data_IF_908824965210
#
_entry.id   IF_908824965210
#
_cell.length_a   1.000
_cell.length_b   1.000
_cell.length_c   1.000
_cell.angle_alpha   90.00
_cell.angle_beta   90.00
_cell.angle_gamma   90.00
#
_symmetry.space_group_name_H-M   'P 1'
#
loop_
_entity.id
_entity.type
_entity.pdbx_description
1 polymer ?
#
# COMPACT_ATOMS: atom_id res chain seq x y z
N UNK A 1 4.74 21.29 -12.47
CA UNK A 1 5.44 21.91 -12.51
C UNK A 1 5.64 22.56 -10.59
N UNK A 2 5.26 23.57 -10.65
CA UNK A 2 5.84 24.83 -9.86
C UNK A 2 5.32 23.78 -8.18
N UNK A 3 4.16 23.40 -8.05
CA UNK A 3 3.86 22.71 -6.95
C UNK A 3 4.82 21.55 -6.92
N UNK A 4 5.13 20.31 -7.64
CA UNK A 4 6.09 19.82 -7.81
C UNK A 4 7.87 19.95 -7.34
N UNK A 5 7.79 21.47 -7.80
CA UNK A 5 9.09 21.90 -7.46
C UNK A 5 9.66 22.76 -6.05
N UNK A 6 8.27 23.59 -5.55
CA UNK A 6 8.54 23.49 -3.86
C UNK A 6 7.68 22.64 -3.45
N UNK A 7 7.29 21.55 -3.24
CA UNK A 7 6.47 20.56 -2.17
C UNK A 7 8.23 19.01 -2.66
N UNK A 8 8.42 18.83 -4.05
CA UNK A 8 9.02 17.45 -3.60
C UNK A 8 10.28 17.38 -4.19
N UNK A 9 10.95 18.11 -5.58
CA UNK A 9 12.28 18.23 -5.90
C UNK A 9 13.32 19.00 -4.88
N UNK A 10 12.55 20.17 -3.93
CA UNK A 10 13.14 20.64 -3.24
C UNK A 10 13.64 19.66 -1.93
N UNK A 11 13.09 18.44 -1.76
CA UNK A 11 13.25 17.03 -1.33
C UNK A 11 13.67 16.33 -1.77
N UNK A 12 14.70 16.22 -2.95
CA UNK A 12 15.05 15.07 -4.14
C UNK A 12 16.29 14.66 -2.76
N UNK A 13 15.89 13.45 -2.92
CA UNK A 13 17.44 12.46 -2.03
C UNK A 13 18.84 12.52 -2.44
N UNK A 14 19.60 12.14 -1.94
CA UNK A 14 20.89 11.38 -2.13
C UNK A 14 20.58 10.39 -3.45
N UNK A 15 21.50 10.59 -4.34
CA UNK A 15 21.16 9.60 -5.39
C UNK A 15 22.48 8.54 -5.21
N UNK A 16 22.46 7.32 -4.87
CA UNK A 16 23.28 5.93 -4.69
C UNK A 16 23.26 5.45 -6.03
N UNK A 17 23.07 6.08 -7.34
CA UNK A 17 23.34 5.30 -8.48
C UNK A 17 25.07 6.80 -8.75
N UNK A 18 25.56 7.37 -8.15
CA UNK A 18 26.67 8.07 -8.00
C UNK A 18 28.01 7.15 -7.96
N UNK A 19 27.93 6.26 -7.11
CA UNK A 19 28.53 5.26 -6.05
C UNK A 19 29.41 4.49 -7.43
N UNK A 20 28.26 4.16 -8.25
CA UNK A 20 28.09 2.86 -9.33
C UNK A 20 28.63 3.48 -10.81
N UNK A 21 28.30 4.88 -10.64
CA UNK A 21 28.77 5.49 -11.77
C UNK A 21 27.26 5.32 -13.29
N UNK A 22 26.68 5.48 -12.17
CA UNK A 22 25.36 5.15 -13.25
C UNK A 22 24.09 6.84 -12.82
N UNK A 23 24.88 7.55 -12.20
CA UNK A 23 23.94 8.68 -11.97
C UNK A 23 23.71 9.38 -13.47
N UNK A 24 22.11 10.05 -13.53
CA UNK A 24 21.98 10.94 -14.30
C UNK A 24 22.54 12.52 -13.94
N UNK A 25 22.67 12.97 -15.25
CA UNK A 25 22.91 14.60 -15.00
C UNK A 25 21.86 15.29 -14.52
N UNK A 26 21.61 16.67 -13.74
CA UNK A 26 20.88 17.54 -13.18
C UNK A 26 19.81 17.56 -14.45
N UNK A 27 20.34 17.84 -15.47
CA UNK A 27 19.30 18.30 -16.67
C UNK A 27 17.83 17.41 -17.04
N UNK A 28 19.27 15.90 -16.70
CA UNK A 28 18.29 14.66 -16.97
C UNK A 28 17.28 14.43 -15.94
N UNK A 29 17.75 14.81 -15.02
CA UNK A 29 16.95 14.35 -13.90
C UNK A 29 15.88 15.09 -13.94
N UNK A 30 15.71 16.80 -13.89
CA UNK A 30 15.35 17.27 -14.40
C UNK A 30 13.64 17.04 -15.19
N UNK A 31 14.19 16.65 -16.51
CA UNK A 31 13.78 16.11 -17.57
C UNK A 31 12.86 14.79 -17.08
N UNK A 32 13.12 13.89 -16.30
CA UNK A 32 12.38 12.86 -15.55
C UNK A 32 11.19 13.41 -14.75
N UNK A 33 12.05 14.42 -13.80
CA UNK A 33 10.22 15.21 -13.20
C UNK A 33 9.44 15.40 -14.05
N UNK A 34 9.25 16.57 -14.82
CA UNK A 34 8.98 16.67 -16.33
C UNK A 34 7.91 15.28 -16.29
N UNK A 35 8.66 14.22 -16.65
CA UNK A 35 8.32 13.44 -17.40
C UNK A 35 7.07 12.90 -16.42
N UNK A 36 7.72 12.19 -14.78
CA UNK A 36 6.72 11.55 -14.35
C UNK A 36 5.73 12.20 -13.81
N UNK A 37 5.68 13.60 -13.42
CA UNK A 37 4.41 14.26 -13.81
C UNK A 37 3.62 14.23 -14.85
N UNK A 38 4.03 14.19 -16.16
CA UNK A 38 3.03 14.45 -17.08
C UNK A 38 2.95 12.58 -17.26
N UNK A 39 3.21 11.72 -16.87
CA UNK A 39 2.90 10.39 -16.82
C UNK A 39 1.54 10.41 -15.10
N UNK A 40 1.89 11.04 -14.63
CA UNK A 40 0.54 10.88 -13.91
C UNK A 40 -0.86 11.17 -14.07
N UNK A 41 -0.63 12.95 -15.30
CA UNK A 41 -1.72 13.44 -15.63
C UNK A 41 -2.38 12.66 -16.85
N UNK A 42 -1.80 12.00 -17.42
CA UNK A 42 -1.94 10.76 -18.56
C UNK A 42 -2.51 9.99 -17.75
N UNK A 43 -1.85 8.93 -16.84
CA UNK A 43 -3.13 8.02 -15.83
C UNK A 43 -4.38 8.24 -15.05
N UNK A 44 -3.99 9.49 -14.70
CA UNK A 44 -5.72 10.22 -14.30
C UNK A 44 -6.11 10.49 -15.41
N UNK A 45 -5.81 11.11 -16.45
CA UNK A 45 -6.75 11.27 -17.59
C UNK A 45 -7.61 10.14 -18.30
N UNK A 46 -6.52 8.77 -18.23
CA UNK A 46 -6.87 7.23 -18.82
C UNK A 46 -7.91 6.74 -17.81
N UNK A 47 -7.76 6.89 -16.09
CA UNK A 47 -8.94 6.65 -15.49
C UNK A 47 -10.14 7.19 -15.73
N UNK A 48 -9.97 8.50 -15.65
CA UNK A 48 -11.61 8.99 -15.80
C UNK A 48 -12.19 10.18 -16.34
N UNK A 49 -11.23 10.20 -17.59
CA UNK A 49 -11.48 10.99 -18.53
C UNK A 49 -10.89 12.68 -18.42
N UNK A 50 -10.97 13.50 -19.56
CA UNK A 50 -10.82 14.80 -18.72
C UNK A 50 -11.39 16.13 -19.97
N UNK A 51 -12.11 17.07 -19.88
CA UNK A 51 -12.66 17.92 -20.52
C UNK A 51 -11.74 18.99 -21.31
N UNK A 52 -10.47 18.78 -20.66
CA UNK A 52 -9.03 19.63 -21.47
C UNK A 52 -9.25 19.24 -22.26
N UNK A 53 -8.76 17.54 -22.56
CA UNK A 53 -8.84 17.23 -23.63
C UNK A 53 -9.37 17.34 -25.01
N UNK A 54 -10.79 17.32 -24.53
CA UNK A 54 -11.90 18.03 -25.69
C UNK A 54 -11.73 18.96 -26.35
N UNK A 55 -11.82 20.11 -25.63
CA UNK A 55 -11.01 21.37 -26.11
C UNK A 55 -9.93 21.39 -26.85
N UNK A 56 -9.12 20.56 -26.42
CA UNK A 56 -7.62 20.29 -27.36
C UNK A 56 -7.44 20.08 -28.21
N UNK A 57 -8.83 19.59 -28.56
CA UNK A 57 -9.26 18.46 -29.75
C UNK A 57 -8.94 17.16 -29.82
N UNK A 58 -8.84 16.25 -28.67
CA UNK A 58 -8.43 14.60 -28.06
C UNK A 58 -9.52 14.33 -28.06
N UNK A 59 -10.88 14.29 -28.82
CA UNK A 59 -11.98 13.83 -28.65
C UNK A 59 -12.46 12.43 -28.10
N UNK A 60 -11.78 11.35 -28.51
CA UNK A 60 -11.47 10.36 -27.80
C UNK A 60 -10.99 10.05 -26.60
N UNK A 61 -9.53 10.69 -26.48
CA UNK A 61 -8.83 10.75 -25.22
C UNK A 61 -9.64 11.05 -24.09
N UNK A 62 -10.32 12.15 -24.19
CA UNK A 62 -10.98 12.85 -23.65
C UNK A 62 -11.93 12.08 -22.78
N UNK A 63 -12.42 11.27 -22.92
CA UNK A 63 -13.27 10.13 -22.69
C UNK A 63 -13.26 9.17 -21.16
N UNK A 64 -12.06 8.92 -21.26
CA UNK A 64 -11.29 7.71 -20.21
C UNK A 64 -11.83 6.60 -20.20
N UNK A 65 -11.50 6.06 -19.51
CA UNK A 65 -11.96 4.61 -18.84
C UNK A 65 -12.81 3.98 -18.43
N UNK A 66 -13.40 5.19 -17.31
CA UNK A 66 -14.46 4.85 -16.72
C UNK A 66 -13.98 3.88 -15.04
N UNK A 67 -12.47 4.18 -15.06
CA UNK A 67 -11.73 3.25 -14.00
C UNK A 67 -12.48 3.55 -12.61
N UNK A 68 -12.54 3.17 -11.87
CA UNK A 68 -12.78 3.07 -10.45
C UNK A 68 -11.11 2.38 -9.63
N UNK A 69 -10.74 1.84 -10.30
CA UNK A 69 -9.77 1.07 -10.07
C UNK A 69 -8.55 0.94 -11.19
N UNK A 70 -6.77 1.13 -11.39
CA UNK A 70 -6.34 0.72 -12.45
C UNK A 70 -4.90 0.38 -12.00
N UNK A 71 -4.26 -0.20 -12.60
CA UNK A 71 -2.72 -0.91 -12.30
C UNK A 71 -1.80 -0.26 -13.50
N UNK A 72 -0.73 0.06 -13.18
CA UNK A 72 0.33 0.05 -14.03
C UNK A 72 1.19 -1.15 -13.99
N UNK A 73 1.89 -1.49 -15.16
CA UNK A 73 2.97 -2.61 -15.66
C UNK A 73 4.05 -2.51 -15.07
N UNK A 74 4.72 -1.17 -15.38
CA UNK A 74 6.20 -0.55 -15.38
C UNK A 74 7.11 -1.56 -15.90
N UNK A 75 7.53 -2.70 -14.61
CA UNK A 75 8.58 -3.19 -15.10
C UNK A 75 7.62 -4.56 -16.06
N UNK A 76 8.75 -4.94 -16.84
CA UNK A 76 10.04 -4.43 -17.44
C UNK A 76 10.40 -3.58 -18.93
N UNK A 77 9.41 -3.72 -19.42
CA UNK A 77 9.53 -3.42 -21.26
C UNK A 77 9.68 -1.80 -20.86
N UNK A 78 8.91 -1.11 -19.70
CA UNK A 78 8.67 0.75 -19.63
C UNK A 78 9.91 0.73 -18.50
N UNK A 79 10.18 0.38 -17.72
CA UNK A 79 11.12 0.88 -16.63
C UNK A 79 12.75 0.59 -17.03
N UNK A 80 12.98 -0.51 -18.70
CA UNK A 80 14.25 -0.42 -18.69
C UNK A 80 14.39 0.35 -19.62
N UNK A 81 13.55 1.39 -20.01
CA UNK A 81 13.94 2.57 -21.07
C UNK A 81 13.28 3.73 -20.80
N UNK A 82 11.99 4.01 -19.37
CA UNK A 82 11.75 5.28 -19.39
C UNK A 82 11.37 5.21 -17.97
N UNK A 83 11.57 6.34 -17.24
CA UNK A 83 11.22 6.81 -15.83
C UNK A 83 10.18 5.43 -15.06
N UNK A 84 10.47 5.16 -14.61
CA UNK A 84 9.59 4.62 -13.26
C UNK A 84 8.01 5.16 -12.89
N UNK A 85 7.14 4.73 -12.39
CA UNK A 85 5.67 4.92 -12.10
C UNK A 85 5.62 5.03 -10.87
N UNK A 86 6.87 5.13 -9.79
CA UNK A 86 6.89 5.70 -8.46
C UNK A 86 5.95 6.49 -8.16
N UNK A 87 6.46 7.48 -8.65
CA UNK A 87 6.06 8.91 -8.47
C UNK A 87 4.06 9.53 -8.35
N UNK A 88 3.86 8.79 -10.22
CA UNK A 88 2.43 8.48 -9.89
C UNK A 88 1.63 7.53 -8.65
N UNK A 89 2.37 6.36 -8.74
CA UNK A 89 1.90 5.24 -7.90
C UNK A 89 1.37 5.94 -6.95
N UNK A 90 2.26 7.03 -6.19
CA UNK A 90 2.83 7.42 -4.82
C UNK A 90 1.29 8.55 -5.03
N UNK A 91 1.51 9.50 -5.58
CA UNK A 91 0.65 10.60 -5.84
C UNK A 91 -0.25 10.18 -6.24
N UNK A 92 -1.10 9.24 -6.96
CA UNK A 92 -2.26 9.05 -7.50
C UNK A 92 -3.42 8.43 -6.07
N UNK A 93 -2.18 7.45 -5.36
CA UNK A 93 -2.54 6.84 -4.15
C UNK A 93 -3.09 7.92 -2.71
N UNK A 94 -2.33 9.14 -2.88
CA UNK A 94 -2.37 10.26 -1.99
C UNK A 94 -3.63 10.95 -2.10
N UNK A 95 -3.90 11.35 -0.87
CA UNK A 95 -4.98 12.25 -0.77
C UNK A 95 -5.13 13.67 -1.18
N UNK A 96 -3.79 13.86 -2.12
CA UNK A 96 -3.67 15.49 -1.94
C UNK A 96 -2.69 15.41 -3.14
N UNK A 97 -2.90 16.88 -4.44
CA UNK A 97 -1.91 17.00 -5.16
C UNK A 97 -1.43 18.66 -5.58
N UNK A 98 -1.05 18.60 -6.51
CA UNK A 98 -0.85 19.68 -6.84
C UNK A 98 -2.34 21.04 -7.34
N UNK A 99 -3.86 19.88 -7.14
CA UNK A 99 -5.18 20.72 -6.98
C UNK A 99 -5.49 20.63 -6.02
N UNK A 100 -4.91 20.40 -5.11
CA UNK A 100 -5.58 20.58 -3.36
C UNK A 100 -5.22 19.25 -2.94
N UNK A 101 -6.69 18.92 -1.51
CA UNK A 101 -6.77 17.92 -1.17
C UNK A 101 -7.96 17.07 -2.24
N UNK A 102 -7.97 15.95 -2.24
CA UNK A 102 -9.07 14.75 -3.06
C UNK A 102 -9.25 13.59 -2.75
N UNK A 103 -10.26 12.82 -2.96
CA UNK A 103 -10.40 11.23 -3.37
C UNK A 103 -8.82 11.02 -3.82
N UNK A 104 -8.44 10.09 -2.55
CA UNK A 104 -7.06 9.22 -3.08
C UNK A 104 -7.67 7.73 -4.29
N UNK A 105 -6.54 7.40 -5.04
CA UNK A 105 -7.21 6.97 -6.83
C UNK A 105 -6.79 5.44 -6.52
N UNK A 106 -7.12 4.50 -6.87
CA UNK A 106 -6.27 3.46 -6.15
C UNK A 106 -5.68 2.78 -7.68
N UNK A 107 -4.47 3.00 -7.65
CA UNK A 107 -3.50 2.59 -8.44
C UNK A 107 -2.42 1.21 -8.10
N UNK A 108 -2.82 0.20 -8.77
CA UNK A 108 -1.60 -0.60 -8.36
C UNK A 108 -0.20 -0.82 -9.36
N UNK A 109 0.92 -0.89 -8.02
CA UNK A 109 1.73 -1.27 -8.47
C UNK A 109 2.23 -2.83 -9.47
N UNK A 110 2.90 -2.80 -10.46
CA UNK A 110 3.01 -3.91 -11.32
C UNK A 110 2.05 -4.46 -12.18
N UNK A 111 0.56 -3.80 -12.11
CA UNK A 111 -0.19 -4.30 -12.35
C UNK A 111 -0.91 -5.21 -11.55
N UNK A 112 -0.61 -5.13 -10.60
CA UNK A 112 -0.82 -6.66 -9.75
C UNK A 112 -2.60 -5.72 -9.34
N UNK A 113 -3.28 -6.80 -10.19
CA UNK A 113 -5.03 -6.48 -10.16
C UNK A 113 -5.38 -6.81 -9.10
N UNK A 114 -5.32 -7.52 -8.31
CA UNK A 114 -5.82 -8.50 -7.23
C UNK A 114 -5.47 -8.06 -6.09
N UNK A 115 -3.93 -7.04 -5.65
CA UNK A 115 -3.72 -6.36 -4.92
C UNK A 115 -4.66 -4.59 -5.23
N UNK A 116 -4.78 -4.43 -6.36
CA UNK A 116 -5.87 -3.56 -6.41
C UNK A 116 -6.90 -3.25 -6.15
N UNK A 117 -7.49 -5.05 -6.39
CA UNK A 117 -9.02 -5.48 -5.67
C UNK A 117 -9.18 -4.98 -4.19
N UNK A 118 -7.96 -6.01 -3.53
CA UNK A 118 -7.72 -5.28 -1.93
C UNK A 118 -7.73 -3.61 -1.79
N UNK A 119 -6.88 -3.14 -2.55
CA UNK A 119 -6.91 -2.04 -2.14
C UNK A 119 -8.38 -1.13 -2.21
N UNK A 120 -9.32 -0.97 -3.62
CA UNK A 120 -10.31 -0.72 -3.89
C UNK A 120 -10.98 -1.27 -2.56
N UNK A 121 -11.14 -2.80 -1.96
CA UNK A 121 -12.43 -2.88 -1.10
C UNK A 121 -11.61 -2.24 0.25
N UNK A 122 -10.18 -1.89 0.53
CA UNK A 122 -10.29 -0.39 1.95
C UNK A 122 -10.37 0.50 1.74
N UNK A 123 -10.59 1.08 0.27
CA UNK A 123 -10.60 2.34 -0.36
C UNK A 123 -11.91 2.57 0.46
N UNK A 124 -12.97 1.82 -0.64
CA UNK A 124 -14.67 1.69 -0.50
C UNK A 124 -14.88 1.67 0.78
N UNK A 125 -14.57 1.30 1.89
CA UNK A 125 -15.05 1.16 2.65
C UNK A 125 -14.72 2.15 3.91
N UNK A 126 -13.52 3.24 3.98
CA UNK A 126 -13.23 3.59 4.55
C UNK A 126 -12.75 5.47 4.05
N UNK A 127 -12.91 5.60 2.78
CA UNK A 127 -12.56 6.69 2.06
C UNK A 127 -11.14 7.10 2.17
N UNK A 128 -10.29 6.01 2.91
CA UNK A 128 -8.62 6.88 2.98
C UNK A 128 -8.03 6.40 1.72
N UNK A 129 -6.90 6.70 1.51
CA UNK A 129 -5.74 6.10 0.91
C UNK A 129 -5.54 4.92 1.45
N UNK A 130 -5.13 3.73 0.72
CA UNK A 130 -4.48 2.31 0.69
C UNK A 130 -2.67 2.37 0.48
N UNK A 131 -2.31 1.44 1.11
CA UNK A 131 -0.89 1.21 0.86
C UNK A 131 -0.86 0.13 0.40
N UNK A 132 0.20 0.42 -0.78
CA UNK A 132 0.83 -0.99 -1.68
C UNK A 132 1.87 -1.56 -0.96
N UNK A 133 2.18 -2.46 -0.89
CA UNK A 133 3.51 -2.91 -0.25
C UNK A 133 3.87 -4.25 -0.11
N UNK A 134 5.47 -4.48 -0.86
CA UNK A 134 6.02 -5.94 -0.54
C UNK A 134 5.55 -6.78 0.84
N UNK A 135 5.59 -7.74 1.20
CA UNK A 135 5.28 -8.10 2.10
C UNK A 135 6.74 -9.13 2.45
N UNK A 136 8.15 -8.12 2.48
CA UNK A 136 9.06 -7.97 2.47
C UNK A 136 10.09 -8.87 3.24
N UNK A 137 10.35 -8.80 4.04
CA UNK A 137 10.52 -9.76 5.69
C UNK A 137 10.33 -9.95 6.76
N UNK A 138 10.35 -10.90 7.28
CA UNK A 138 9.98 -11.01 8.75
C UNK A 138 11.22 -11.23 9.50
N UNK A 139 11.13 -10.42 10.09
CA UNK A 139 12.31 -9.95 11.61
C UNK A 139 11.83 -10.69 12.70
N UNK A 140 12.52 -12.11 12.76
CA UNK A 140 12.42 -13.14 14.11
C UNK A 140 13.33 -11.96 15.25
N UNK A 141 12.73 -12.08 16.99
CA UNK A 141 13.57 -11.32 17.98
C UNK A 141 15.03 -11.73 17.88
N UNK A 142 15.37 -12.75 17.37
CA UNK A 142 16.39 -13.54 17.62
C UNK A 142 17.55 -12.77 15.99
N UNK A 143 16.64 -12.62 15.16
CA UNK A 143 16.98 -12.01 13.31
C UNK A 143 17.75 -10.91 13.82
N UNK A 144 16.84 -9.84 15.21
CA UNK A 144 17.30 -8.51 14.88
C UNK A 144 18.29 -7.91 15.80
N UNK A 145 18.27 -9.41 16.82
CA UNK A 145 19.76 -9.30 17.78
C UNK A 145 20.99 -9.72 18.00
N UNK A 146 21.10 -10.60 16.56
CA UNK A 146 21.98 -11.06 15.67
C UNK A 146 22.51 -9.94 14.77
N UNK A 147 22.05 -9.23 14.25
CA UNK A 147 22.56 -8.18 13.33
C UNK A 147 22.52 -6.65 13.84
N UNK A 148 21.79 -6.85 14.65
CA UNK A 148 21.75 -5.07 15.57
C UNK A 148 22.66 -5.20 16.82
N UNK A 149 22.69 -5.82 17.62
CA UNK A 149 23.46 -6.18 19.30
C UNK A 149 22.21 -6.12 19.75
N UNK A 150 20.84 -5.15 19.29
CA UNK A 150 19.21 -5.04 20.08
C UNK A 150 18.69 -5.73 19.92
N UNK A 151 17.76 -5.63 20.95
CA UNK A 151 16.30 -6.23 21.26
C UNK A 151 15.67 -5.60 20.77
N UNK A 152 14.20 -5.46 20.37
CA UNK A 152 13.35 -4.88 19.84
C UNK A 152 12.64 -5.36 21.41
N UNK A 153 11.43 -3.84 21.53
CA UNK A 153 11.07 -4.08 22.52
C UNK A 153 9.31 -3.56 22.20
N UNK A 154 8.45 -3.71 23.39
CA UNK A 154 7.27 -3.07 23.04
C UNK A 154 6.16 -4.12 21.97
N UNK A 155 5.49 -3.78 21.42
CA UNK A 155 4.99 -4.56 20.14
C UNK A 155 5.86 -5.04 19.43
N UNK A 156 6.59 -4.52 18.92
CA UNK A 156 8.21 -5.39 18.17
C UNK A 156 8.35 -6.72 18.81
N UNK A 157 8.20 -6.91 19.92
CA UNK A 157 9.21 -7.44 21.02
C UNK A 157 8.99 -9.44 20.56
N UNK A 158 8.02 -9.13 20.14
CA UNK A 158 8.00 -10.96 19.30
C UNK A 158 8.00 -10.91 17.69
N UNK A 159 8.82 -10.23 17.22
CA UNK A 159 9.13 -9.93 15.80
C UNK A 159 8.20 -8.67 15.29
N UNK A 160 8.24 -8.82 14.00
CA UNK A 160 7.68 -8.21 13.23
C UNK A 160 7.94 -8.57 11.30
N UNK A 161 7.01 -7.44 10.56
CA UNK A 161 7.16 -7.45 9.36
C UNK A 161 7.48 -6.17 8.61
N UNK A 162 8.33 -6.58 7.70
CA UNK A 162 9.06 -5.36 7.04
C UNK A 162 7.93 -4.92 5.61
N UNK A 163 7.52 -4.30 5.87
CA UNK A 163 6.51 -3.78 4.49
C UNK A 163 7.02 -2.55 3.87
N UNK A 164 7.27 -3.06 2.80
CA UNK A 164 7.71 -1.82 1.70
C UNK A 164 7.62 -2.07 -0.01
N UNK A 165 6.72 -1.49 -0.10
CA UNK A 165 6.76 -1.35 -1.96
C UNK A 165 7.69 -1.27 -2.41
N UNK A 166 8.56 -1.57 -3.65
CA UNK A 166 8.96 -1.39 -4.57
C UNK A 166 9.40 -0.19 -4.79
N UNK A 167 9.26 1.23 -4.27
CA UNK A 167 9.37 2.75 -4.49
C UNK A 167 8.45 3.51 -4.31
N UNK A 168 6.62 3.09 -4.13
CA UNK A 168 5.69 3.98 -4.01
C UNK A 168 4.75 3.24 -2.99
N UNK A 169 4.36 4.34 -2.36
CA UNK A 169 2.85 4.41 -1.66
C UNK A 169 2.61 5.46 -1.20
N UNK A 170 1.01 5.53 -0.80
CA UNK A 170 0.57 6.66 -0.83
C UNK A 170 1.08 7.52 0.79
N UNK A 171 1.30 8.69 0.38
CA UNK A 171 2.15 9.52 1.14
C UNK A 171 1.35 9.77 2.77
N UNK A 172 -0.63 9.27 2.84
CA UNK A 172 -1.01 9.24 3.51
C UNK A 172 -0.42 8.79 4.68
N UNK A 173 -0.01 7.40 4.54
CA UNK A 173 0.82 6.66 5.31
C UNK A 173 2.07 7.21 6.15
N UNK A 174 2.95 7.94 5.94
CA UNK A 174 3.55 9.04 6.36
C UNK A 174 2.86 8.60 8.04
N UNK A 175 2.09 8.42 8.27
CA UNK A 175 1.40 9.15 10.10
C UNK A 175 1.60 10.19 10.15
N UNK A 176 1.52 11.57 9.65
CA UNK A 176 1.75 12.62 9.39
C UNK A 176 1.05 13.28 10.17
N UNK A 177 -0.29 12.91 9.75
CA UNK A 177 -1.58 13.93 10.34
C UNK A 177 -1.90 12.92 11.55
N UNK A 178 -2.97 13.94 12.30
CA UNK A 178 -3.12 13.60 14.02
C UNK A 178 -4.60 13.36 13.44
N UNK A 179 -5.35 12.72 14.91
CA UNK A 179 -6.56 12.49 15.15
C UNK A 179 -6.92 13.40 16.41
N UNK A 180 -8.22 13.72 16.81
CA UNK A 180 -8.28 14.63 17.96
C UNK A 180 -7.58 14.31 19.28
N UNK A 181 -6.99 13.36 19.23
CA UNK A 181 -6.36 12.77 20.06
C UNK A 181 -4.43 12.57 20.01
N UNK A 182 -4.00 13.51 19.28
CA UNK A 182 -2.80 13.57 18.63
C UNK A 182 -2.41 12.34 18.27
N UNK A 183 -2.80 11.19 17.92
CA UNK A 183 -1.96 10.17 17.24
C UNK A 183 -2.00 10.03 16.16
N UNK A 184 -1.01 9.34 15.41
CA UNK A 184 -0.82 9.19 13.92
C UNK A 184 -2.29 8.73 13.23
N UNK A 185 -2.20 9.00 12.14
CA UNK A 185 -3.73 8.50 11.47
C UNK A 185 -3.63 9.09 10.03
N UNK A 186 -4.38 8.48 9.02
CA UNK A 186 -4.86 8.37 8.02
C UNK A 186 -5.95 8.99 7.86
N UNK A 187 -6.17 10.31 7.34
CA UNK A 187 -7.66 11.00 7.54
C UNK A 187 -8.79 10.60 6.12
N UNK A 188 -9.96 10.68 6.47
CA UNK A 188 -10.62 10.64 5.01
C UNK A 188 -10.42 12.60 4.52
N UNK A 189 -10.77 12.29 2.73
CA UNK A 189 -10.09 13.89 2.33
C UNK A 189 -10.97 14.80 3.21
N UNK A 190 -12.13 14.96 2.93
CA UNK A 190 -12.72 15.89 3.64
C UNK A 190 -12.35 16.40 5.54
N UNK A 191 -11.71 15.97 5.96
CA UNK A 191 -11.19 16.16 7.02
C UNK A 191 -9.52 16.07 7.18
N UNK A 192 -9.07 16.66 5.62
CA UNK A 192 -7.43 16.70 5.46
C UNK A 192 -7.18 18.38 5.66
N UNK A 193 -6.28 18.42 6.34
CA UNK A 193 -5.94 20.17 6.50
C UNK A 193 -4.71 20.60 5.92
N UNK A 194 -4.64 21.91 5.83
CA UNK A 194 -3.11 22.17 4.48
C UNK A 194 -2.31 22.25 5.53
N UNK A 195 -2.05 21.89 6.86
CA UNK A 195 -1.36 21.46 7.51
C UNK A 195 -0.40 20.21 7.64
N UNK A 196 -1.49 19.13 7.44
CA UNK A 196 -1.69 17.87 7.32
C UNK A 196 -0.74 17.24 6.26
N UNK A 197 -1.22 18.01 4.80
CA UNK A 197 -0.52 18.15 3.26
C UNK A 197 0.46 18.59 3.47
N UNK A 198 1.10 19.70 4.20
CA UNK A 198 2.24 19.86 4.59
C UNK A 198 3.28 19.02 4.94
N UNK A 199 2.99 18.59 6.09
CA UNK A 199 3.46 17.06 7.18
C UNK A 199 3.73 16.30 6.63
N UNK A 200 3.22 15.45 5.71
CA UNK A 200 2.48 14.52 4.83
C UNK A 200 4.28 14.26 3.97
N UNK A 201 3.81 15.66 3.16
CA UNK A 201 5.39 16.42 2.03
C UNK A 201 6.70 15.90 2.73
N UNK A 202 6.56 16.72 3.77
CA UNK A 202 7.96 17.06 4.58
C UNK A 202 8.36 16.15 4.95
N UNK A 203 7.89 14.98 5.47
CA UNK A 203 8.19 13.45 6.03
C UNK A 203 8.55 12.55 4.37
N UNK A 204 8.33 13.01 3.51
CA UNK A 204 8.52 12.38 2.04
C UNK A 204 9.62 13.15 1.85
N UNK A 205 10.94 12.20 1.33
CA UNK A 205 11.99 12.11 0.81
C UNK A 205 12.29 11.35 -0.85
N UNK A 206 12.44 11.77 -1.90
CA UNK A 206 12.35 11.90 -3.30
C UNK A 206 13.78 11.29 -4.02
N UNK A 207 13.94 9.91 -3.52
CA UNK A 207 15.09 9.57 -4.18
C UNK A 207 15.27 8.78 -6.29
N UNK A 208 16.68 9.45 -6.17
CA UNK A 208 16.58 9.09 -7.92
C UNK A 208 16.24 7.15 -7.67
N UNK A 209 15.78 6.80 -8.59
CA UNK A 209 15.38 5.35 -8.51
C UNK A 209 16.74 4.55 -9.21
N UNK A 210 17.00 3.18 -8.00
CA UNK A 210 18.29 2.60 -8.16
C UNK A 210 18.26 2.01 -10.17
N UNK A 211 19.03 2.66 -11.04
CA UNK A 211 19.21 2.05 -12.43
C UNK A 211 19.76 0.50 -12.62
N UNK A 212 20.44 0.03 -11.22
CA UNK A 212 20.41 -1.74 -11.62
C UNK A 212 19.19 -1.55 -11.84
N UNK A 213 17.86 -1.82 -11.43
CA UNK A 213 16.24 -2.12 -11.43
C UNK A 213 15.57 -1.38 -12.72
N UNK A 214 15.55 -0.11 -12.11
CA UNK A 214 14.80 1.18 -12.92
C UNK A 214 15.89 1.49 -13.98
N UNK A 215 16.33 1.35 -15.36
CA UNK A 215 17.69 1.82 -16.26
C UNK A 215 16.95 3.49 -16.44
N UNK A 216 15.56 3.40 -16.87
CA UNK A 216 14.84 4.50 -17.25
C UNK A 216 14.71 5.60 -16.11
N UNK A 217 15.08 5.40 -15.00
CA UNK A 217 14.95 6.13 -14.23
C UNK A 217 13.64 6.49 -13.11
N UNK A 218 13.41 7.66 -12.76
CA UNK A 218 12.44 7.57 -11.46
C UNK A 218 12.14 8.49 -10.47
N UNK A 219 11.59 8.50 -9.50
CA UNK A 219 12.18 8.83 -7.85
C UNK A 219 10.97 8.31 -6.88
N UNK A 220 11.44 7.28 -5.91
CA UNK A 220 10.29 6.40 -5.53
C UNK A 220 10.47 7.54 -4.01
N UNK A 221 9.16 7.23 -3.32
CA UNK A 221 8.75 8.17 -2.22
C UNK A 221 9.20 7.92 -0.95
N UNK A 222 10.49 8.04 -0.50
CA UNK A 222 10.58 7.31 0.95
C UNK A 222 10.39 7.84 2.14
N UNK A 223 10.12 7.06 3.22
CA UNK A 223 9.02 7.87 4.44
C UNK A 223 9.36 6.53 5.42
N UNK A 224 9.40 7.00 6.65
CA UNK A 224 8.80 5.92 7.96
C UNK A 224 7.49 5.78 7.98
N UNK A 225 7.02 5.20 7.99
CA UNK A 225 5.66 5.05 9.08
C UNK A 225 5.51 5.46 9.93
N UNK A 226 4.60 6.59 10.78
CA UNK A 226 4.79 6.19 12.44
C UNK A 226 4.43 5.27 12.85
N UNK A 227 5.12 4.57 14.26
CA UNK A 227 3.92 3.36 14.73
C UNK A 227 2.69 4.06 15.27
N UNK A 228 2.08 2.96 16.04
CA UNK A 228 1.09 3.72 16.76
C UNK A 228 -0.58 3.26 16.02
N UNK A 229 0.23 3.11 15.12
CA UNK A 229 -1.53 3.54 13.55
C UNK A 229 -2.40 2.01 13.97
N UNK A 230 -3.43 1.79 14.18
CA UNK A 230 -4.63 0.53 13.67
C UNK A 230 -3.81 0.64 12.02
N UNK A 231 -4.25 -0.99 11.88
CA UNK A 231 -4.03 -1.26 10.07
C UNK A 231 -4.61 -2.63 10.06
N UNK A 232 -4.66 -2.96 8.92
CA UNK A 232 -5.12 -3.91 8.00
C UNK A 232 -4.79 -3.96 7.16
N UNK A 233 -3.80 -5.32 6.93
CA UNK A 233 -3.11 -6.08 6.08
C UNK A 233 -4.32 -6.71 5.10
N UNK A 234 -4.10 -6.79 3.88
CA UNK A 234 -5.36 -7.70 3.32
C UNK A 234 -4.45 -7.91 1.66
N UNK A 235 -5.36 -9.13 1.53
CA UNK A 235 -4.83 -9.53 0.22
C UNK A 235 -6.49 -10.57 -0.39
N UNK A 236 -6.41 -10.48 -1.99
CA UNK A 236 -7.38 -11.17 -2.52
C UNK A 236 -6.01 -12.33 -3.42
N UNK A 237 -6.36 -13.51 -3.33
CA UNK A 237 -5.73 -14.41 -4.07
C UNK A 237 -6.44 -15.31 -5.39
N UNK A 238 -6.47 -15.86 -6.43
CA UNK A 238 -7.08 -16.54 -6.92
C UNK A 238 -6.36 -18.01 -7.14
N UNK A 239 -7.52 -19.03 -6.57
CA UNK A 239 -7.28 -20.14 -6.37
C UNK A 239 -7.87 -21.17 -7.50
N UNK A 240 -7.08 -21.87 -8.03
CA UNK A 240 -7.88 -22.35 -9.35
C UNK A 240 -8.45 -24.24 -8.48
N UNK A 241 -10.14 -23.92 -9.29
CA UNK A 241 -11.29 -24.69 -8.92
C UNK A 241 -11.44 -23.98 -7.42
N UNK A 242 -10.96 -23.12 -7.00
CA UNK A 242 -11.67 -22.56 -5.56
C UNK A 242 -12.68 -21.49 -5.99
N UNK A 243 -11.61 -20.38 -6.80
CA UNK A 243 -11.79 -18.91 -6.70
C UNK A 243 -11.20 -18.28 -6.06
N UNK A 244 -11.77 -16.57 -6.21
CA UNK A 244 -11.24 -15.92 -5.64
C UNK A 244 -11.29 -16.25 -4.02
N UNK A 245 -10.57 -15.95 -2.95
CA UNK A 245 -10.47 -15.58 -1.52
C UNK A 245 -9.47 -14.43 -0.78
N UNK A 246 -10.27 -14.03 -0.05
CA UNK A 246 -9.17 -12.99 1.08
C UNK A 246 -8.90 -13.56 2.25
N UNK A 247 -7.43 -12.72 2.61
CA UNK A 247 -6.88 -12.87 3.50
C UNK A 247 -6.70 -11.45 4.44
N UNK A 248 -7.07 -11.85 5.65
CA UNK A 248 -6.86 -10.27 6.35
C UNK A 248 -5.94 -10.51 8.11
N UNK A 249 -5.29 -10.20 8.16
CA UNK A 249 -4.25 -9.09 9.09
C UNK A 249 -4.25 -7.85 10.06
N UNK A 250 -5.34 -8.21 10.92
CA UNK A 250 -5.29 -6.56 12.27
C UNK A 250 -4.04 -6.91 12.77
N UNK A 251 -3.52 -5.28 12.95
CA UNK A 251 -2.11 -5.01 13.92
C UNK A 251 -2.06 -3.84 13.92
N UNK A 252 -0.42 -3.24 14.05
CA UNK A 252 -0.67 -1.99 14.22
C UNK A 252 1.11 -1.65 13.95
N UNK A 253 1.36 -0.71 13.06
CA UNK A 253 2.43 0.14 13.02
C UNK A 253 3.33 0.02 13.81
N UNK A 254 4.31 0.04 14.19
CA UNK A 254 5.55 0.32 15.32
C UNK A 254 6.29 1.18 14.49
N UNK A 255 7.13 1.97 15.67
CA UNK A 255 8.39 2.44 15.53
C UNK A 255 9.19 1.35 16.46
N UNK A 256 10.48 1.77 15.56
CA UNK A 256 11.52 0.75 16.21
C UNK A 256 12.82 1.65 17.14
N UNK A 257 13.60 1.40 17.71
CA UNK A 257 14.34 1.86 18.51
C UNK A 257 15.61 2.67 16.68
N UNK A 258 16.15 3.70 16.58
CA UNK A 258 16.47 4.12 15.12
C UNK A 258 17.58 3.61 14.84
N UNK A 259 18.53 3.06 15.90
CA UNK A 259 20.09 2.45 15.33
C UNK A 259 19.09 0.54 14.40
N UNK A 260 18.24 0.15 15.19
CA UNK A 260 17.59 -1.06 14.95
C UNK A 260 16.92 -0.82 13.40
N UNK A 261 16.54 0.37 12.95
CA UNK A 261 15.81 0.70 12.18
C UNK A 261 16.72 1.00 10.95
N UNK A 262 18.11 2.06 11.22
CA UNK A 262 19.00 2.11 10.61
C UNK A 262 19.40 1.12 9.63
N UNK A 263 19.90 0.19 10.55
CA UNK A 263 20.62 -1.39 10.12
C UNK A 263 19.63 -2.00 9.22
N UNK A 264 18.15 -2.36 9.40
CA UNK A 264 17.65 -2.85 8.65
C UNK A 264 17.27 -2.39 7.42
N UNK A 265 16.94 -1.03 7.43
CA UNK A 265 16.64 -0.30 6.29
C UNK A 265 17.54 0.00 5.50
N UNK A 266 19.15 0.05 5.59
CA UNK A 266 20.28 -0.11 5.09
C UNK A 266 20.53 -1.12 4.06
N UNK A 267 20.37 -2.79 4.98
CA UNK A 267 20.64 -3.75 4.66
C UNK A 267 19.77 -3.99 3.70
N UNK A 268 17.78 -3.45 3.42
CA UNK A 268 17.04 -4.14 2.50
C UNK A 268 16.70 -3.28 1.37
N UNK A 269 16.29 -2.03 1.76
CA UNK A 269 16.01 -1.09 0.30
C UNK A 269 15.92 0.79 1.38
N UNK A 270 16.82 1.38 1.53
CA UNK A 270 17.28 2.74 1.70
C UNK A 270 16.39 3.91 1.45
N UNK A 271 15.67 3.66 -0.33
CA UNK A 271 14.96 4.02 -0.82
C UNK A 271 13.74 4.38 -1.08
N UNK A 272 13.33 3.46 -0.45
CA UNK A 272 11.64 2.75 -0.70
C UNK A 272 11.03 2.96 0.73
N UNK A 273 9.59 3.20 1.00
CA UNK A 273 8.90 3.81 2.24
C UNK A 273 8.99 2.29 2.84
N UNK A 274 9.38 2.51 4.23
CA UNK A 274 8.88 1.52 4.88
C UNK A 274 7.56 1.53 6.27
N UNK A 275 7.06 0.56 6.31
CA UNK A 275 6.33 0.09 7.77
C UNK A 275 6.62 -0.88 8.22
N UNK A 276 6.98 -0.88 9.58
CA UNK A 276 6.94 -1.63 10.33
C UNK A 276 5.94 -2.52 11.04
N UNK A 277 5.86 -3.73 10.57
CA UNK A 277 3.99 -4.35 11.33
C UNK A 277 4.04 -5.33 11.80
N UNK A 278 3.13 -5.13 13.00
CA UNK A 278 3.23 -6.27 13.92
C UNK A 278 1.64 -6.29 14.04
N UNK A 279 1.46 -7.97 13.35
CA UNK A 279 -0.11 -8.30 13.07
C UNK A 279 -0.13 -9.18 14.66
N UNK A 280 -1.96 -8.65 15.45
CA UNK A 280 -2.49 -9.08 16.31
C UNK A 280 -2.30 -10.63 15.76
N UNK A 281 -1.10 -11.34 17.12
CA UNK A 281 -1.46 -12.90 17.18
C UNK A 281 -2.61 -13.75 18.07
N UNK A 282 -2.70 -14.56 17.85
CA UNK A 282 -4.57 -15.65 17.86
C UNK A 282 -3.42 -16.75 18.11
N UNK A 283 -2.92 -17.53 19.28
CA UNK A 283 -2.38 -18.87 19.18
C UNK A 283 -3.73 -19.80 19.32
N UNK A 284 -4.86 -19.70 19.23
CA UNK A 284 -5.85 -20.77 18.77
C UNK A 284 -6.06 -21.30 16.95
N UNK A 285 -5.21 -19.97 16.25
CA UNK A 285 -5.31 -20.17 14.98
C UNK A 285 -3.92 -20.06 14.50
N UNK A 286 -3.39 -21.74 13.65
CA UNK A 286 -1.78 -21.54 13.28
C UNK A 286 -1.34 -20.37 12.65
N UNK A 287 -2.06 -19.84 12.02
CA UNK A 287 -1.82 -18.87 10.94
C UNK A 287 -1.35 -17.29 11.73
N UNK A 288 -1.84 -17.54 12.94
CA UNK A 288 -1.67 -16.11 13.95
C UNK A 288 -1.11 -16.67 15.30
N UNK A 289 -0.38 -17.75 14.93
CA UNK A 289 0.14 -18.04 16.32
C UNK A 289 1.48 -17.04 16.99
N UNK A 290 2.12 -16.84 15.48
CA UNK A 290 3.26 -16.19 15.63
C UNK A 290 3.67 -15.17 14.46
N UNK A 291 4.18 -14.37 14.61
CA UNK A 291 4.51 -13.20 13.40
C UNK A 291 5.49 -13.72 12.50
N UNK A 292 5.95 -15.06 12.65
CA UNK A 292 6.64 -15.82 11.23
C UNK A 292 4.89 -16.70 10.68
N UNK A 293 4.58 -17.62 10.86
CA UNK A 293 3.23 -17.88 10.66
C UNK A 293 2.40 -17.02 10.32
N UNK A 294 1.84 -15.76 10.18
CA UNK A 294 1.70 -14.80 9.59
C UNK A 294 2.24 -14.23 7.95
N UNK A 295 3.35 -14.32 8.02
CA UNK A 295 3.77 -13.65 6.47
C UNK A 295 4.02 -15.64 6.23
N UNK A 296 4.18 -16.36 6.94
CA UNK A 296 4.60 -17.88 6.35
C UNK A 296 3.54 -18.42 5.14
N UNK A 297 2.22 -17.97 5.70
CA UNK A 297 0.48 -18.18 5.34
C UNK A 297 -0.01 -17.33 4.39
N UNK A 298 1.16 -15.97 4.33
CA UNK A 298 0.51 -14.85 3.37
C UNK A 298 0.56 -15.42 1.92
N UNK A 299 -0.25 -15.64 1.08
CA UNK A 299 -0.44 -15.74 -0.32
C UNK A 299 -0.09 -15.43 -1.49
N UNK A 300 1.14 -14.38 -1.20
CA UNK A 300 1.28 -13.45 -2.24
C UNK A 300 2.59 -12.63 -1.76
N UNK A 301 3.39 -11.88 -2.64
CA UNK A 301 4.72 -11.20 -2.31
C UNK A 301 3.87 -9.72 -2.07
N UNK A 302 2.79 -9.31 -2.38
CA UNK A 302 2.13 -7.97 -1.98
C UNK A 302 0.74 -8.26 -0.63
N UNK A 303 0.64 -7.40 -0.28
CA UNK A 303 -0.56 -6.73 0.64
C UNK A 303 -0.94 -5.48 0.56
N UNK A 304 -2.22 -5.14 0.50
CA UNK A 304 -2.80 -4.04 0.63
C UNK A 304 -2.57 -3.59 2.34
N UNK A 305 -2.56 -2.11 2.43
CA UNK A 305 -3.01 -1.82 4.18
C UNK A 305 -3.76 -0.77 4.54
N UNK A 306 -4.98 -0.82 4.79
CA UNK A 306 -6.00 -0.18 4.96
C UNK A 306 -5.31 0.85 6.75
N UNK A 307 -5.87 1.66 7.03
CA UNK A 307 -5.83 2.51 8.46
C UNK A 307 -7.53 2.47 8.90
N UNK A 308 -6.83 1.52 10.07
CA UNK A 308 -8.18 1.20 11.31
C UNK A 308 -7.92 -0.68 11.15
N UNK A 309 -8.92 -1.00 12.43
CA UNK A 309 -9.16 -2.21 12.69
C UNK A 309 -10.25 -2.59 11.58
N UNK A 310 -10.39 -3.27 10.15
CA UNK A 310 -11.37 -2.57 9.13
C UNK A 310 -11.90 -4.42 9.03
N UNK A 311 -11.33 -5.61 9.64
CA UNK A 311 -11.56 -6.94 9.23
C UNK A 311 -12.74 -7.64 9.33
N UNK A 312 -13.85 -7.10 10.08
CA UNK A 312 -15.53 -7.68 10.41
C UNK A 312 -15.92 -6.67 9.03
N UNK A 313 -15.49 -5.27 8.41
CA UNK A 313 -16.07 -4.68 7.28
C UNK A 313 -15.73 -5.54 5.90
N UNK A 314 -14.62 -6.46 6.18
CA UNK A 314 -13.99 -6.53 4.85
C UNK A 314 -14.49 -8.31 4.91
N UNK A 315 -15.24 -8.96 6.06
CA UNK A 315 -15.58 -10.18 5.97
C UNK A 315 -17.19 -9.48 5.74
N UNK A 316 -17.93 -9.04 6.21
CA UNK A 316 -19.36 -8.66 5.94
C UNK A 316 -18.70 -8.42 4.23
N UNK A 317 -18.30 -7.62 3.40
CA UNK A 317 -17.92 -7.41 2.30
C UNK A 317 -17.94 -8.46 1.74
N UNK A 318 -16.90 -9.63 2.00
CA UNK A 318 -16.56 -10.83 1.47
C UNK A 318 -17.72 -11.77 1.14
N UNK A 319 -18.59 -11.89 1.83
CA UNK A 319 -20.13 -12.67 2.35
C UNK A 319 -20.92 -11.89 1.08
N UNK A 320 -21.03 -10.76 1.15
CA UNK A 320 -21.81 -10.20 -0.02
C UNK A 320 -21.21 -10.93 -1.23
N UNK A 321 -20.16 -10.84 -1.74
CA UNK A 321 -19.83 -10.98 -2.83
C UNK A 321 -19.53 -12.64 -3.02
N UNK A 322 -19.55 -13.68 -2.15
CA UNK A 322 -19.52 -14.61 -1.88
C UNK A 322 -18.01 -15.16 -2.28
N UNK A 323 -17.00 -14.17 -1.40
CA UNK A 323 -15.29 -14.80 -1.44
C UNK A 323 -15.14 -15.13 -0.12
N UNK A 324 -14.60 -16.76 -0.24
CA UNK A 324 -14.01 -17.04 1.12
C UNK A 324 -13.30 -16.15 1.94
N UNK A 325 -12.77 -15.86 3.29
CA UNK A 325 -11.96 -15.81 3.87
C UNK A 325 -11.12 -17.12 4.40
N UNK A 326 -9.89 -16.92 3.92
CA UNK A 326 -9.29 -18.03 4.14
C UNK A 326 -8.33 -17.40 5.29
N UNK A 327 -8.01 -17.02 5.90
CA UNK A 327 -7.08 -16.35 6.55
C UNK A 327 -7.56 -14.79 7.53
N UNK A 328 -7.77 -15.40 8.72
CA UNK A 328 -8.45 -13.78 9.81
C UNK A 328 -8.09 -14.06 10.99
N UNK A 329 -7.31 -12.61 11.66
CA UNK A 329 -7.40 -12.40 12.95
C UNK A 329 -8.87 -11.48 13.86
N UNK A 330 -9.63 -11.33 13.09
CA UNK A 330 -10.70 -10.88 13.70
C UNK A 330 -11.51 -11.65 14.35
N UNK A 331 -12.04 -10.93 15.56
CA UNK A 331 -13.11 -12.20 16.59
C UNK A 331 -14.40 -12.79 16.30
N UNK A 332 -14.83 -14.01 16.70
CA UNK A 332 -15.82 -14.29 16.17
C UNK A 332 -17.08 -13.77 16.62
N UNK A 333 -16.47 -13.20 17.14
CA UNK A 333 -18.06 -11.98 17.74
C UNK A 333 -18.64 -10.72 16.65
N UNK A 334 -17.61 -10.32 15.86
CA UNK A 334 -17.40 -9.84 15.17
C UNK A 334 -17.72 -10.01 13.84
N UNK A 335 -17.84 -11.19 13.47
CA UNK A 335 -18.27 -12.34 12.32
C UNK A 335 -19.63 -11.73 12.07
N UNK A 336 -19.91 -10.81 10.63
CA UNK A 336 -21.05 -10.37 10.31
C UNK A 336 -21.24 -11.12 8.86
N UNK A 337 -22.34 -12.08 8.78
CA UNK A 337 -22.85 -12.24 7.60
C UNK A 337 -23.88 -12.71 7.22
N UNK A 338 -24.45 -12.69 5.60
CA UNK A 338 -26.14 -13.03 5.83
C UNK A 338 -26.44 -14.38 6.85
N UNK A 339 -27.38 -13.89 7.75
CA UNK A 339 -28.29 -15.19 8.31
C UNK A 339 -28.41 -16.77 7.97
N UNK A 340 -27.80 -16.50 6.47
CA UNK A 340 -28.15 -17.91 5.76
C UNK A 340 -26.47 -18.68 6.32
N UNK A 341 -25.92 -18.00 6.07
CA UNK A 341 -24.35 -18.80 6.56
C UNK A 341 -24.38 -19.25 7.85
N UNK A 342 -25.49 -19.31 9.16
CA UNK A 342 -25.50 -20.34 10.05
C UNK A 342 -26.03 -21.43 9.49
N UNK A 343 -26.76 -21.70 8.33
CA UNK A 343 -27.49 -23.02 8.34
C UNK A 343 -26.13 -24.10 7.59
N UNK A 344 -25.39 -23.36 7.18
CA UNK A 344 -24.34 -24.30 6.82
C UNK A 344 -23.33 -24.50 7.80
N UNK A 345 -23.06 -24.25 9.04
CA UNK A 345 -22.93 -24.75 10.15
C UNK A 345 -22.14 -23.83 11.48
N UNK A 346 -21.69 -24.50 12.18
CA UNK A 346 -21.25 -23.55 13.71
C UNK A 346 -19.81 -23.09 13.59
N UNK A 347 -19.04 -24.33 13.09
CA UNK A 347 -17.75 -24.01 12.37
C UNK A 347 -17.73 -22.47 10.96
N UNK A 348 -17.25 -21.47 11.62
CA UNK A 348 -17.22 -20.27 10.86
C UNK A 348 -16.51 -19.88 9.90
N UNK A 349 -15.07 -20.86 9.57
CA UNK A 349 -14.81 -20.80 8.55
C UNK A 349 -15.20 -22.33 7.38
N UNK A 350 -15.43 -23.27 7.89
CA UNK A 350 -16.23 -23.82 7.25
C UNK A 350 -17.45 -23.68 6.73
N UNK A 351 -18.38 -22.82 7.51
CA UNK A 351 -19.76 -22.56 6.98
C UNK A 351 -19.63 -21.19 5.60
N UNK A 352 -18.71 -20.51 6.24
CA UNK A 352 -18.04 -19.73 4.81
C UNK A 352 -17.91 -20.72 3.63
N UNK A 353 -16.87 -21.76 3.17
CA UNK A 353 -16.50 -22.05 1.96
C UNK A 353 -17.99 -22.93 1.40
N UNK A 354 -18.72 -23.41 2.39
CA UNK A 354 -19.88 -24.25 2.23
C UNK A 354 -21.03 -23.03 1.24
N UNK A 355 -20.87 -21.85 2.08
CA UNK A 355 -22.15 -21.17 1.43
C UNK A 355 -21.48 -20.63 0.41
N UNK A 356 -20.25 -20.05 0.49
CA UNK A 356 -19.84 -19.13 -0.91
C UNK A 356 -19.84 -20.90 -2.22
N UNK A 357 -19.61 -21.67 -2.18
CA UNK A 357 -19.67 -22.91 -2.92
C UNK A 357 -20.78 -22.87 -3.43
N UNK A 358 -22.36 -22.91 -2.56
CA UNK A 358 -23.31 -23.47 -2.85
C UNK A 358 -24.06 -21.98 -3.48
N UNK A 359 -23.56 -20.77 -3.23
CA UNK A 359 -23.99 -19.34 -3.80
C UNK A 359 -23.39 -19.24 -4.89
N UNK A 360 -22.24 -19.07 -5.05
CA UNK A 360 -21.66 -18.84 -6.17
C UNK A 360 -21.59 -16.99 -6.21
N UNK A 361 -20.93 -16.54 -7.71
CA UNK A 361 -20.18 -15.33 -7.36
C UNK A 361 -21.94 -14.80 -7.71
N UNK A 362 -21.49 -13.19 -7.20
CA UNK A 362 -22.94 -12.67 -7.40
C UNK A 362 -23.30 -12.34 -8.82
N UNK A 363 -22.45 -12.24 -9.90
CA UNK A 363 -22.90 -12.10 -11.14
C UNK A 363 -22.25 -13.28 -12.26
N UNK A 364 -22.33 -13.86 -13.27
CA UNK A 364 -22.43 -14.59 -13.91
C UNK A 364 -22.77 -14.63 -15.40
#
# INVERSE_FOLDING_TARGET
MAWTEKYCICNEGHDYNEEKGKAKTRAQKDEDWEFTVKNMLIINDLMHGNPRLLELGFKEESLGHNAIAAGVQGQRQWTDYKPNFDFPESLMCTSFDWNGVREANVLATENDSLNGVAMLFGHLLTNRGVMFSDIRTYWSPEAVKRVTGKEATGMAAGGFIHLINSGATTLDATGAMTDAEGKPTMKQPWDITDEDVEKCLKETTWYPADRDYFRGGGYSSNFLSKGGMPVTMMRVNIVKNLGPVIQLAEGWTVDLDPEIHDVLNRRTDKTWPTTWFVPRLDPKHDAFKDVYSVMNNWGANHGAIAYGHIGADIITLASILRIPVCMHNVSDEEIFRPAAWNAFGMDKEGADYRACTTYGPMYK
#
